data_IF_708502910772
#
_entry.id   IF_708502910772
#
_cell.length_a   1.000
_cell.length_b   1.000
_cell.length_c   1.000
_cell.angle_alpha   90.00
_cell.angle_beta   90.00
_cell.angle_gamma   90.00
#
_symmetry.space_group_name_H-M   'P 1'
#
loop_
_entity.id
_entity.type
_entity.pdbx_description
1 polymer ?
#
# COMPACT_ATOMS: atom_id res chain seq x y z
N UNK A 1 -11.14 4.25 -18.50
CA UNK A 1 -11.64 5.30 -17.05
C UNK A 1 -11.84 3.84 -16.41
N UNK A 2 -11.56 4.43 -15.14
CA UNK A 2 -12.07 3.03 -13.95
C UNK A 2 -10.98 1.81 -13.96
N UNK A 3 -10.24 1.81 -14.52
CA UNK A 3 -9.13 0.70 -14.93
C UNK A 3 -8.66 0.40 -13.28
N UNK A 4 -7.72 1.29 -12.65
CA UNK A 4 -6.83 0.93 -11.96
C UNK A 4 -8.62 0.66 -10.06
N UNK A 5 -9.63 1.50 -10.69
CA UNK A 5 -10.59 1.27 -9.74
C UNK A 5 -10.92 -0.27 -9.37
N UNK A 6 -11.39 -0.67 -10.29
CA UNK A 6 -11.15 -1.91 -10.81
C UNK A 6 -10.53 -3.18 -10.64
N UNK A 7 -9.44 -2.76 -10.68
CA UNK A 7 -8.06 -3.32 -10.04
C UNK A 7 -8.31 -3.66 -8.56
N UNK A 8 -8.56 -2.64 -8.00
CA UNK A 8 -8.26 -2.51 -6.68
C UNK A 8 -9.33 -3.10 -5.76
N UNK A 9 -10.80 -2.86 -6.56
CA UNK A 9 -12.12 -3.23 -5.73
C UNK A 9 -12.42 -4.85 -6.41
N UNK A 10 -12.12 -5.16 -7.39
CA UNK A 10 -13.06 -6.42 -8.08
C UNK A 10 -12.10 -7.48 -8.21
N UNK A 11 -10.46 -7.02 -8.42
CA UNK A 11 -9.40 -8.08 -8.66
C UNK A 11 -9.20 -8.34 -7.34
N UNK A 12 -8.47 -7.45 -6.40
CA UNK A 12 -7.43 -7.60 -5.65
C UNK A 12 -6.29 -7.71 -6.24
N UNK A 13 -5.78 -6.86 -7.25
CA UNK A 13 -4.82 -6.61 -7.96
C UNK A 13 -3.44 -6.13 -7.15
N UNK A 14 -3.78 -4.85 -6.33
CA UNK A 14 -3.02 -3.96 -5.48
C UNK A 14 -3.15 -4.42 -3.95
N UNK A 15 -2.25 -4.00 -3.66
CA UNK A 15 -2.52 -3.40 -1.83
C UNK A 15 -2.32 -2.08 -2.17
N UNK A 16 -2.98 -1.40 -1.03
CA UNK A 16 -3.47 -0.23 -1.14
C UNK A 16 -3.10 0.27 0.69
N UNK A 17 -2.34 1.71 0.67
CA UNK A 17 -2.06 2.18 2.17
C UNK A 17 -2.29 4.00 1.69
N UNK A 18 -2.44 3.94 2.92
CA UNK A 18 -2.16 5.80 3.14
C UNK A 18 -0.38 5.78 2.89
N UNK A 19 -0.01 7.21 2.23
CA UNK A 19 0.93 7.54 2.13
C UNK A 19 1.80 8.29 3.12
N UNK A 20 2.70 7.98 4.26
CA UNK A 20 3.36 8.81 5.31
C UNK A 20 4.60 9.28 4.32
N UNK A 21 4.88 10.66 5.03
CA UNK A 21 6.35 11.15 4.95
C UNK A 21 7.60 10.04 5.11
N UNK A 22 7.93 8.89 6.03
CA UNK A 22 8.76 8.01 6.21
C UNK A 22 8.97 7.06 4.84
N UNK A 23 7.17 6.49 4.46
CA UNK A 23 7.74 5.48 3.17
C UNK A 23 8.01 6.32 1.63
N UNK A 24 7.39 7.52 1.59
CA UNK A 24 7.66 8.33 0.36
C UNK A 24 9.50 8.99 0.37
N UNK A 25 9.92 9.24 1.44
CA UNK A 25 11.11 10.25 1.86
C UNK A 25 12.67 9.63 2.14
N UNK A 26 12.22 8.23 3.29
CA UNK A 26 13.21 8.03 3.81
C UNK A 26 13.97 6.92 3.78
N UNK A 27 13.52 6.53 2.21
CA UNK A 27 13.63 4.80 2.04
C UNK A 27 13.58 5.12 0.51
N UNK A 28 14.45 4.29 -0.11
CA UNK A 28 14.79 4.32 -1.82
C UNK A 28 14.79 2.70 -2.15
N UNK A 29 14.37 2.98 -3.58
CA UNK A 29 14.42 1.14 -4.21
C UNK A 29 13.93 0.50 -3.62
N UNK A 30 14.62 -0.95 -3.23
CA UNK A 30 13.77 -2.28 -2.86
C UNK A 30 13.80 -1.97 -1.21
N UNK A 31 13.87 -1.38 -0.66
CA UNK A 31 13.56 -0.73 0.97
C UNK A 31 12.46 -0.15 0.88
N UNK A 32 12.49 0.98 0.30
CA UNK A 32 10.84 1.63 0.10
C UNK A 32 9.91 0.77 -0.51
N UNK A 33 10.33 -0.50 -0.96
CA UNK A 33 9.24 -1.19 -1.29
C UNK A 33 8.80 -2.48 -0.39
N UNK A 34 10.00 -2.53 0.56
CA UNK A 34 9.70 -3.55 1.60
C UNK A 34 8.48 -2.63 2.46
N UNK A 35 9.20 -1.41 2.77
CA UNK A 35 8.92 -0.61 3.96
C UNK A 35 7.28 -0.41 3.51
N UNK A 36 6.60 -0.26 2.25
CA UNK A 36 5.52 0.13 1.65
C UNK A 36 4.79 -1.42 1.94
N UNK A 37 5.27 -2.63 1.83
CA UNK A 37 4.28 -3.50 1.75
C UNK A 37 4.26 -4.04 3.35
N UNK A 38 5.03 -3.46 4.31
CA UNK A 38 5.05 -3.31 5.93
C UNK A 38 3.64 -2.86 6.40
N UNK A 39 3.70 -1.60 5.41
CA UNK A 39 2.80 -0.27 6.00
C UNK A 39 1.39 -1.15 5.83
N UNK A 40 1.53 -1.47 4.46
CA UNK A 40 0.03 -1.72 4.13
C UNK A 40 -0.49 -3.64 4.90
N UNK A 41 0.20 -3.84 5.28
CA UNK A 41 0.15 -5.27 6.33
C UNK A 41 -0.39 -4.97 7.55
N UNK A 42 0.17 -3.86 8.12
CA UNK A 42 -0.31 -3.00 9.41
C UNK A 42 -1.84 -2.44 9.47
N UNK A 43 -1.62 -1.33 8.35
CA UNK A 43 -3.29 -1.04 8.15
C UNK A 43 -4.09 -1.98 7.76
N UNK A 44 -4.10 -2.98 6.91
CA UNK A 44 -4.90 -3.64 6.81
C UNK A 44 -5.54 -4.71 8.47
N UNK A 45 -4.47 -4.90 8.88
CA UNK A 45 -5.03 -5.42 10.18
C UNK A 45 -5.82 -4.62 11.04
N UNK A 46 -5.31 -3.43 11.35
CA UNK A 46 -5.64 -2.25 12.10
C UNK A 46 -7.18 -1.92 11.66
N UNK A 47 -7.54 -2.06 10.21
CA UNK A 47 -8.77 -1.74 9.70
C UNK A 47 -9.59 -3.22 10.25
N UNK A 48 -8.88 -4.08 10.59
CA UNK A 48 -9.91 -5.48 10.66
C UNK A 48 -10.33 -5.78 12.48
N UNK A 49 -9.61 -5.05 13.52
CA UNK A 49 -9.83 -5.43 14.79
C UNK A 49 -10.84 -3.89 14.87
#
# INVERSE_FOLDING_TARGET
>A
PEQLDNEINNQNAWLVCDPTNTNVFDYDEEEQWLKALELCSSQMLSNYL
#
